data_IF_147693978219
#
_entry.id   IF_147693978219
#
_cell.length_a   1.000
_cell.length_b   1.000
_cell.length_c   1.000
_cell.angle_alpha   90.00
_cell.angle_beta   90.00
_cell.angle_gamma   90.00
#
_symmetry.space_group_name_H-M   'P 1'
#
loop_
_entity.id
_entity.type
_entity.pdbx_description
1 polymer ?
#
# COMPACT_ATOMS: atom_id res chain seq x y z
N UNK A 1 -21.65 -11.66 -7.75
CA UNK A 1 -21.32 -10.87 -6.82
C UNK A 1 -21.03 -9.48 -6.90
N UNK A 2 -22.01 -8.45 -7.18
CA UNK A 2 -21.03 -7.04 -7.29
C UNK A 2 -20.82 -6.34 -6.23
N UNK A 3 -19.40 -6.51 -6.26
CA UNK A 3 -18.46 -5.38 -5.33
C UNK A 3 -18.55 -4.16 -5.40
N UNK A 4 -19.11 -3.54 -4.76
CA UNK A 4 -18.83 -2.26 -4.64
C UNK A 4 -17.43 -1.82 -4.23
N UNK A 5 -17.25 -0.79 -5.02
CA UNK A 5 -15.44 -0.34 -4.49
C UNK A 5 -16.31 1.13 -3.45
N UNK A 6 -15.55 1.18 -2.37
CA UNK A 6 -15.71 2.03 -1.29
C UNK A 6 -14.61 2.93 -1.74
N UNK A 7 -13.23 3.29 -2.12
CA UNK A 7 -12.50 3.82 -2.52
C UNK A 7 -11.78 3.02 -3.56
N UNK A 8 -10.71 4.30 -4.14
CA UNK A 8 -10.17 4.34 -5.55
C UNK A 8 -8.74 5.15 -4.98
N UNK A 9 -7.88 4.72 -5.71
CA UNK A 9 -6.57 6.01 -5.50
C UNK A 9 -5.85 5.46 -6.96
N UNK A 10 -5.03 6.50 -7.01
CA UNK A 10 -4.37 6.25 -8.66
C UNK A 10 -3.25 7.44 -8.49
N UNK A 11 -2.31 6.64 -9.35
CA UNK A 11 -1.01 7.41 -8.82
C UNK A 11 0.00 7.45 -10.14
N UNK A 12 -0.40 8.84 -10.81
CA UNK A 12 -0.56 9.16 -12.22
C UNK A 12 1.51 8.92 -12.79
N UNK A 13 2.65 8.90 -11.78
CA UNK A 13 3.63 9.07 -12.00
C UNK A 13 3.75 7.54 -12.69
N UNK A 14 3.66 6.23 -11.52
CA UNK A 14 3.54 5.18 -12.11
C UNK A 14 2.49 4.68 -12.99
N UNK A 15 1.14 5.10 -13.24
CA UNK A 15 -0.38 4.11 -13.48
C UNK A 15 -0.14 3.09 -13.03
N UNK A 16 -0.82 3.53 -11.74
CA UNK A 16 -0.73 2.34 -10.58
C UNK A 16 -2.11 2.76 -10.20
N UNK A 17 -3.25 2.10 -9.62
CA UNK A 17 -4.30 2.18 -9.40
C UNK A 17 -4.72 0.94 -8.35
N UNK A 18 -5.61 1.45 -7.15
CA UNK A 18 -5.56 0.16 -6.03
C UNK A 18 -7.44 0.94 -5.54
N UNK A 19 -8.08 -0.07 -5.75
CA UNK A 19 -9.66 -0.07 -5.33
C UNK A 19 -9.78 -1.23 -4.34
N UNK A 20 -10.24 -0.60 -3.04
CA UNK A 20 -10.95 -1.46 -2.11
C UNK A 20 -12.54 -2.09 -2.91
N UNK A 21 -12.57 -3.37 -2.46
CA UNK A 21 -13.41 -4.18 -3.12
C UNK A 21 -13.54 -4.78 -1.54
N UNK A 22 -14.82 -4.56 -0.89
CA UNK A 22 -15.73 -5.31 0.25
C UNK A 22 -16.33 -6.50 -0.09
N UNK A 23 -15.58 -8.10 0.27
CA UNK A 23 -16.21 -9.05 0.40
C UNK A 23 -17.16 -9.01 1.42
N UNK A 24 -18.40 -10.03 1.51
CA UNK A 24 -19.09 -10.15 2.28
C UNK A 24 -18.92 -10.32 3.98
N UNK A 25 -17.47 -10.92 4.44
CA UNK A 25 -16.95 -11.19 5.34
C UNK A 25 -15.49 -11.30 5.96
N UNK A 26 -14.97 -11.19 6.86
CA UNK A 26 -13.33 -11.48 7.70
C UNK A 26 -12.44 -10.74 6.98
N UNK A 27 -12.55 -9.58 6.10
CA UNK A 27 -11.66 -9.07 5.64
C UNK A 27 -11.53 -8.22 4.10
N UNK A 28 -11.01 -7.15 4.25
CA UNK A 28 -11.16 -6.51 2.31
C UNK A 28 -10.09 -6.83 1.72
N UNK A 29 -10.37 -6.62 0.68
CA UNK A 29 -9.98 -6.98 -0.93
C UNK A 29 -9.51 -5.89 -1.05
N UNK A 30 -8.41 -5.49 -1.50
CA UNK A 30 -8.21 -4.11 -2.38
C UNK A 30 -6.84 -5.12 -3.66
N UNK A 31 -8.09 -4.56 -4.75
CA UNK A 31 -7.48 -4.62 -6.42
C UNK A 31 -6.24 -3.64 -6.15
N UNK A 32 -5.16 -4.18 -7.50
CA UNK A 32 -3.97 -2.99 -7.13
C UNK A 32 -3.87 -3.75 -8.95
N UNK A 33 -4.01 -2.23 -9.52
CA UNK A 33 -3.77 -2.42 -10.75
C UNK A 33 -2.65 -1.56 -11.97
N UNK A 34 -2.10 -2.02 -12.58
CA UNK A 34 -0.92 -1.52 -13.28
C UNK A 34 -2.07 -1.00 -14.91
N UNK A 35 -1.70 0.36 -15.51
CA UNK A 35 -2.05 0.43 -17.19
C UNK A 35 -0.75 0.28 -17.63
N UNK A 36 -1.48 -1.14 -18.63
CA UNK A 36 0.02 -1.78 -19.54
C UNK A 36 -0.31 -1.35 -20.76
N UNK A 37 -1.42 -0.78 -21.11
CA UNK A 37 -2.03 -0.14 -22.76
C UNK A 37 -2.98 1.15 -22.51
N UNK A 38 -2.26 2.16 -23.04
CA UNK A 38 -4.04 3.32 -23.39
C UNK A 38 -4.14 3.20 -24.76
N UNK A 39 -5.67 3.59 -25.19
CA UNK A 39 -6.02 3.40 -26.73
C UNK A 39 -7.13 4.77 -26.12
N UNK A 40 -6.41 5.97 -27.18
CA UNK A 40 -7.05 6.48 -26.93
C UNK A 40 -7.64 7.25 -25.08
N UNK A 41 -8.81 7.26 -24.41
CA UNK A 41 -9.54 7.33 -23.62
C UNK A 41 -9.18 6.16 -22.60
N UNK A 42 -9.27 4.80 -23.25
CA UNK A 42 -9.25 4.03 -22.71
C UNK A 42 -8.03 3.19 -22.21
N UNK A 43 -7.97 3.04 -20.84
CA UNK A 43 -6.93 1.92 -19.98
C UNK A 43 -6.82 0.98 -19.96
N UNK A 44 -6.39 -0.33 -20.70
CA UNK A 44 -5.97 -1.63 -20.12
C UNK A 44 -4.97 -1.93 -19.52
N UNK A 45 -5.59 -2.70 -18.09
CA UNK A 45 -5.11 -2.97 -17.04
C UNK A 45 -4.78 -4.52 -16.76
N UNK A 46 -3.86 -4.21 -16.55
CA UNK A 46 -3.30 -5.79 -15.13
C UNK A 46 -3.37 -5.90 -13.81
N UNK A 47 -4.23 -6.39 -13.56
CA UNK A 47 -4.64 -6.15 -11.98
C UNK A 47 -4.67 -7.57 -10.89
N UNK A 48 -4.42 -7.77 -9.74
CA UNK A 48 -4.06 -8.59 -9.00
C UNK A 48 -4.60 -8.01 -7.65
N UNK A 49 -5.16 -8.74 -6.88
CA UNK A 49 -5.73 -9.02 -5.79
C UNK A 49 -5.03 -9.33 -4.64
N UNK A 50 -5.41 -8.38 -3.11
CA UNK A 50 -4.50 -8.42 -2.28
C UNK A 50 -5.89 -8.37 -1.09
N UNK A 51 -5.41 -9.73 0.03
CA UNK A 51 -6.18 -9.92 0.66
C UNK A 51 -5.77 -9.59 2.40
N UNK A 52 -6.55 -8.24 2.59
CA UNK A 52 -6.19 -7.83 3.82
C UNK A 52 -7.42 -8.36 5.15
N UNK A 53 -6.47 -8.77 6.19
CA UNK A 53 -7.42 -9.40 7.19
C UNK A 53 -8.51 -7.94 8.14
N UNK A 54 -9.40 -8.38 8.16
CA UNK A 54 -10.22 -7.26 8.63
C UNK A 54 -11.20 -7.84 9.62
N UNK A 55 -11.33 -8.72 10.33
CA UNK A 55 -12.14 -9.08 10.83
C UNK A 55 -13.43 -8.21 11.58
N UNK A 56 -12.76 -6.96 12.41
CA UNK A 56 -13.59 -5.66 12.84
C UNK A 56 -13.99 -4.73 11.45
N UNK A 57 -13.74 -4.83 10.09
CA UNK A 57 -13.89 -4.16 9.36
C UNK A 57 -13.60 -2.13 9.69
N UNK A 58 -12.61 -2.22 9.98
CA UNK A 58 -11.76 -1.16 10.51
C UNK A 58 -10.68 -0.94 9.57
N UNK A 59 -10.46 -1.79 8.47
CA UNK A 59 -9.59 -1.01 7.14
C UNK A 59 -9.90 -0.49 5.97
N UNK A 60 -10.21 0.77 6.04
CA UNK A 60 -11.08 1.54 5.09
C UNK A 60 -10.20 2.50 4.49
N UNK A 61 -8.74 2.89 5.19
CA UNK A 61 -7.99 4.27 4.74
C UNK A 61 -6.82 3.55 3.98
N UNK A 62 -6.73 3.90 2.49
CA UNK A 62 -5.44 3.66 2.03
C UNK A 62 -4.82 4.86 1.29
N UNK A 63 -3.15 4.64 0.97
CA UNK A 63 -3.14 5.43 0.10
C UNK A 63 -1.53 4.62 -0.35
N UNK A 64 -0.98 5.62 -0.91
CA UNK A 64 0.42 4.76 -2.16
C UNK A 64 2.16 5.10 -1.53
N UNK A 65 2.63 4.29 -1.38
CA UNK A 65 3.60 4.97 -0.86
C UNK A 65 4.74 4.39 -1.63
N UNK A 66 5.38 5.43 -1.98
CA UNK A 66 6.84 5.06 -2.70
C UNK A 66 7.97 4.47 -1.94
N UNK A 67 8.62 3.63 -1.84
CA UNK A 67 9.48 2.61 -1.23
C UNK A 67 11.02 3.45 -1.48
N UNK A 68 11.41 4.12 -0.74
CA UNK A 68 13.19 4.08 -1.00
C UNK A 68 13.66 2.70 -0.97
N UNK A 69 14.62 2.38 -2.16
CA UNK A 69 15.90 1.06 -2.90
C UNK A 69 15.70 0.06 -2.17
N UNK A 70 16.04 0.46 -0.73
CA UNK A 70 16.38 -1.19 0.48
C UNK A 70 15.51 -1.28 1.58
N UNK A 71 14.62 -0.36 1.80
CA UNK A 71 13.89 -0.76 3.18
C UNK A 71 12.77 -1.62 2.65
N UNK A 72 12.74 -2.86 2.09
CA UNK A 72 12.05 -4.00 2.19
C UNK A 72 13.16 -5.27 2.05
N UNK A 73 14.13 -5.24 3.06
CA UNK A 73 14.98 -6.83 3.17
C UNK A 73 13.58 -7.43 3.45
N UNK A 74 13.37 -8.69 2.38
CA UNK A 74 11.87 -9.45 2.56
C UNK A 74 12.98 -10.36 3.51
N UNK A 75 12.30 -10.18 4.96
CA UNK A 75 12.41 -11.47 6.21
C UNK A 75 11.69 -12.50 5.25
N UNK A 76 11.83 -13.94 4.84
CA UNK A 76 11.62 -14.82 5.01
C UNK A 76 10.55 -15.14 3.72
N UNK A 77 11.39 -16.07 2.90
CA UNK A 77 11.58 -17.19 2.46
C UNK A 77 12.44 -17.35 1.02
N UNK A 78 12.75 -18.73 0.68
CA UNK A 78 14.43 -18.53 -0.22
C UNK A 78 13.54 -19.37 -1.65
N UNK A 79 14.30 -18.90 -2.48
CA UNK A 79 14.25 -19.54 -3.71
C UNK A 79 13.26 -20.81 -4.38
N UNK A 80 13.15 -19.91 -5.30
CA UNK A 80 13.19 -20.64 -6.68
C UNK A 80 13.39 -20.06 -7.62
N UNK A 81 14.66 -19.97 -8.87
CA UNK A 81 14.87 -19.55 -9.60
C UNK A 81 14.46 -19.25 -11.03
N UNK A 82 14.71 -17.58 -10.85
CA UNK A 82 14.18 -16.92 -12.07
C UNK A 82 15.28 -16.45 -13.12
N UNK A 83 15.64 -16.33 -14.11
CA UNK A 83 16.68 -15.58 -15.17
C UNK A 83 16.46 -14.39 -15.27
N UNK A 84 18.37 -14.23 -14.62
CA UNK A 84 18.82 -12.27 -14.32
C UNK A 84 18.49 -11.82 -15.26
N UNK A 85 17.37 -11.85 -16.52
CA UNK A 85 17.32 -10.94 -17.53
C UNK A 85 15.86 -10.51 -17.19
N UNK A 86 14.86 -11.57 -16.93
CA UNK A 86 13.66 -10.64 -16.13
C UNK A 86 13.66 -9.63 -14.86
N UNK A 87 15.11 -10.08 -14.12
CA UNK A 87 15.53 -9.56 -12.74
C UNK A 87 15.74 -7.82 -13.05
N UNK A 88 16.46 -8.23 -14.15
CA UNK A 88 16.55 -6.25 -14.16
C UNK A 88 15.68 -5.05 -14.82
N UNK A 89 14.43 -5.61 -15.91
CA UNK A 89 13.58 -5.21 -16.26
C UNK A 89 12.57 -4.21 -14.90
N UNK A 90 12.59 -5.60 -13.54
CA UNK A 90 11.75 -5.23 -12.36
C UNK A 90 12.27 -4.09 -11.69
N UNK A 91 13.56 -3.55 -12.08
CA UNK A 91 14.29 -2.98 -10.70
C UNK A 91 14.09 -1.26 -11.17
N UNK A 92 13.98 -0.85 -12.00
CA UNK A 92 13.77 0.44 -12.40
C UNK A 92 12.51 1.37 -12.12
N UNK A 93 11.12 0.40 -11.55
CA UNK A 93 9.75 1.34 -11.07
C UNK A 93 10.03 1.44 -9.64
N UNK A 94 10.15 2.50 -9.27
CA UNK A 94 9.44 3.09 -8.04
C UNK A 94 8.74 1.64 -7.19
N UNK A 95 9.75 1.43 -6.10
CA UNK A 95 8.90 0.35 -5.28
C UNK A 95 7.36 0.88 -4.85
N UNK A 96 6.46 0.33 -5.05
CA UNK A 96 4.98 1.55 -4.58
C UNK A 96 4.41 0.25 -3.20
N UNK A 97 4.28 0.93 -2.37
CA UNK A 97 3.03 0.20 -1.27
C UNK A 97 1.89 0.56 -1.12
N UNK A 98 1.50 0.16 -0.90
CA UNK A 98 -0.06 -0.09 -0.40
C UNK A 98 0.30 0.02 0.76
N UNK A 99 -0.18 1.07 1.33
CA UNK A 99 -1.16 1.74 3.18
C UNK A 99 -1.71 1.41 3.20
N UNK A 100 -2.37 0.53 4.12
CA UNK A 100 -3.41 0.54 4.68
C UNK A 100 -3.48 0.48 6.18
N UNK A 101 -4.49 1.78 6.55
CA UNK A 101 -4.69 2.01 7.97
C UNK A 101 -5.87 1.18 8.78
N UNK A 102 -5.97 0.80 9.63
CA UNK A 102 -7.09 0.57 10.64
C UNK A 102 -7.44 1.80 11.50
N UNK A 103 -8.64 1.85 11.09
CA UNK A 103 -9.26 3.39 11.87
C UNK A 103 -9.73 3.19 12.83
N UNK A 104 -10.13 1.77 13.63
CA UNK A 104 -10.19 1.42 15.19
C UNK A 104 -8.66 1.25 16.00
N UNK A 105 -7.55 0.86 15.24
CA UNK A 105 -6.36 0.79 16.35
C UNK A 105 -5.28 1.60 15.85
N UNK A 106 -5.60 2.66 14.87
CA UNK A 106 -4.78 3.29 14.75
C UNK A 106 -3.15 2.81 14.43
N UNK A 107 -3.29 1.45 13.78
CA UNK A 107 -1.76 1.08 13.13
C UNK A 107 -2.04 0.53 11.46
N UNK A 108 -1.16 0.86 11.01
CA UNK A 108 -0.84 0.69 9.71
C UNK A 108 -0.11 -0.41 9.28
N UNK A 109 -0.43 -0.90 7.88
CA UNK A 109 0.64 -2.17 7.36
C UNK A 109 0.50 -1.73 5.51
N UNK A 110 1.85 -1.98 5.57
CA UNK A 110 2.41 -1.93 4.11
C UNK A 110 2.25 -2.97 2.94
N UNK A 111 2.21 -2.92 1.73
CA UNK A 111 1.50 -4.21 1.47
C UNK A 111 2.83 -3.78 0.00
N UNK A 112 3.72 -4.84 -0.19
CA UNK A 112 4.27 -4.36 -1.73
C UNK A 112 3.93 -4.76 -2.99
N UNK A 113 3.40 -3.65 -3.85
CA UNK A 113 2.60 -3.82 -4.79
C UNK A 113 3.08 -5.41 -5.80
N UNK A 114 4.39 -5.78 -5.98
CA UNK A 114 5.13 -6.43 -7.02
C UNK A 114 4.82 -7.80 -6.00
N UNK A 115 4.62 -8.05 -4.71
CA UNK A 115 4.92 -9.32 -4.08
C UNK A 115 3.61 -9.92 -4.24
N UNK A 116 3.28 -11.13 -4.50
CA UNK A 116 1.29 -11.99 -4.15
C UNK A 116 2.01 -11.71 -2.49
N UNK A 117 1.12 -11.23 -1.68
CA UNK A 117 1.52 -11.00 -0.46
C UNK A 117 0.19 -11.65 0.22
N UNK A 118 0.32 -12.50 1.16
CA UNK A 118 -0.51 -13.58 2.10
C UNK A 118 -0.20 -12.77 3.33
N UNK A 119 1.12 -11.71 3.76
CA UNK A 119 1.19 -11.14 4.70
C UNK A 119 1.76 -9.83 4.46
N UNK A 120 1.71 -7.98 5.23
CA UNK A 120 1.90 -7.42 4.98
C UNK A 120 3.71 -7.10 5.07
N UNK A 121 4.25 -6.38 4.02
CA UNK A 121 5.42 -6.39 4.55
C UNK A 121 5.96 -5.45 5.56
N UNK A 122 5.61 -4.38 5.88
CA UNK A 122 5.73 -3.95 7.34
C UNK A 122 4.32 -3.57 7.92
N UNK A 123 4.56 -3.59 9.32
CA UNK A 123 3.59 -3.14 10.49
C UNK A 123 4.05 -2.05 11.14
N UNK A 124 3.32 -1.00 10.75
CA UNK A 124 3.70 0.29 11.81
C UNK A 124 2.32 0.37 12.87
N UNK A 125 3.35 -0.03 14.16
CA UNK A 125 2.35 0.68 15.50
C UNK A 125 2.28 2.16 15.75
N UNK A 126 1.37 2.86 16.14
CA UNK A 126 1.71 4.22 16.46
C UNK A 126 1.71 3.99 17.81
N UNK A 127 2.27 3.69 18.44
CA UNK A 127 2.12 3.62 19.95
C UNK A 127 2.74 5.13 21.05
N UNK A 128 2.07 5.55 22.02
CA UNK A 128 0.98 5.33 23.25
C UNK A 128 -0.19 5.25 22.53
N UNK A 129 -0.27 5.59 21.08
CA UNK A 129 -1.92 6.38 20.66
C UNK A 129 -2.88 5.07 20.21
N UNK A 130 -3.38 4.47 20.94
CA UNK A 130 -4.35 3.50 20.16
C UNK A 130 -5.78 4.78 20.55
N UNK A 131 -5.75 5.55 18.74
CA UNK A 131 -6.40 6.35 18.69
C UNK A 131 -7.04 6.00 17.21
N UNK A 132 -8.31 5.96 16.91
CA UNK A 132 -8.91 5.82 15.31
C UNK A 132 -8.15 6.76 14.12
N UNK A 133 -7.61 5.88 13.29
CA UNK A 133 -7.00 6.93 12.13
C UNK A 133 -8.17 7.62 11.46
N UNK A 134 -7.77 9.01 10.89
CA UNK A 134 -8.70 9.56 10.23
C UNK A 134 -7.97 10.00 9.09
N UNK A 135 -6.46 10.07 8.58
CA UNK A 135 -6.25 10.28 7.40
C UNK A 135 -5.08 9.93 7.06
N UNK A 136 -4.31 9.29 5.93
CA UNK A 136 -3.15 8.87 5.62
C UNK A 136 -2.78 9.83 4.58
N UNK A 137 -1.57 10.71 4.66
CA UNK A 137 -1.03 11.54 3.44
C UNK A 137 0.25 10.91 3.53
N UNK A 138 1.15 11.38 1.95
CA UNK A 138 2.71 11.37 1.90
C UNK A 138 2.98 12.97 1.57
N UNK A 139 4.38 13.58 2.24
CA UNK A 139 4.68 14.63 2.01
C UNK A 139 6.19 13.57 1.83
N UNK A 140 6.91 15.54 1.67
CA UNK A 140 8.55 15.75 1.43
C UNK A 140 8.80 16.66 2.91
N UNK A 141 9.70 15.98 3.95
CA UNK A 141 10.64 17.09 4.98
C UNK A 141 11.14 18.00 4.17
N UNK A 142 11.77 18.98 4.95
CA UNK A 142 12.54 20.54 4.83
C UNK A 142 13.83 19.72 3.38
N UNK A 143 14.28 18.38 3.77
CA UNK A 143 15.59 17.57 3.11
C UNK A 143 15.22 16.80 1.99
N UNK A 144 13.90 17.08 1.73
CA UNK A 144 13.54 16.54 0.49
C UNK A 144 13.09 14.79 0.85
N UNK A 145 13.54 14.28 1.98
CA UNK A 145 12.84 12.64 2.15
C UNK A 145 11.56 12.70 2.40
N UNK A 146 11.20 11.74 1.87
CA UNK A 146 9.64 10.98 1.92
C UNK A 146 9.41 10.71 3.44
N UNK A 147 8.00 11.62 3.63
CA UNK A 147 7.48 11.05 5.05
C UNK A 147 5.87 10.35 4.56
N UNK A 148 5.42 9.97 5.60
CA UNK A 148 3.94 9.72 5.38
C UNK A 148 3.41 10.42 6.94
N UNK A 149 2.14 10.95 6.86
CA UNK A 149 1.77 11.17 7.90
C UNK A 149 0.82 10.49 8.01
N UNK A 150 -0.02 10.35 9.20
CA UNK A 150 -1.02 9.75 9.63
C UNK A 150 -1.50 10.21 10.81
N UNK A 151 -2.61 11.17 10.69
CA UNK A 151 -3.75 11.54 10.91
C UNK A 151 -4.89 11.17 12.14
N UNK A 152 -4.82 11.18 13.12
CA UNK A 152 -5.48 10.06 14.18
C UNK A 152 -6.50 11.31 15.29
N UNK A 153 -7.64 10.62 15.37
CA UNK A 153 -8.41 11.02 16.41
C UNK A 153 -8.46 11.64 17.72
N UNK A 154 -7.36 11.50 18.59
CA UNK A 154 -7.21 12.56 19.41
C UNK A 154 -6.15 13.34 19.36
N UNK A 155 -5.77 14.19 18.05
CA UNK A 155 -5.73 15.52 17.56
C UNK A 155 -4.05 15.27 17.56
N UNK A 156 -3.38 14.03 17.27
CA UNK A 156 -1.94 13.76 16.91
C UNK A 156 -1.72 13.38 15.31
N UNK A 157 -0.79 13.64 15.21
CA UNK A 157 -0.07 13.21 13.67
C UNK A 157 1.02 12.89 14.34
N UNK A 158 1.04 11.46 13.99
CA UNK A 158 2.39 10.61 13.35
C UNK A 158 3.35 10.81 11.71
N UNK A 159 4.65 10.60 12.40
CA UNK A 159 5.01 10.94 10.65
C UNK A 159 5.84 10.23 10.60
N UNK A 160 6.24 9.37 10.02
CA UNK A 160 6.51 8.28 9.62
C UNK A 160 7.67 8.20 8.70
N UNK A 161 9.05 8.31 8.76
CA UNK A 161 10.18 8.67 7.56
C UNK A 161 10.09 7.23 6.73
N UNK A 162 9.68 7.54 5.61
CA UNK A 162 10.05 5.99 4.43
C UNK A 162 11.10 5.83 4.14
N UNK A 163 12.14 6.08 4.24
CA UNK A 163 13.71 6.19 3.82
C UNK A 163 15.05 5.54 5.12
N UNK A 164 13.97 5.43 6.18
CA UNK A 164 14.86 5.19 7.55
C UNK A 164 16.29 4.16 7.03
N UNK A 165 17.28 4.49 7.20
CA UNK A 165 18.31 3.78 6.66
C UNK A 165 18.91 2.86 7.83
#
# INVERSE_FOLDING_TARGET
>A
MVATSTCMIYDVATQVWAATLRPATGGTVYRIGRVVQSIGDVAYTKSRDIWVPDPQRTMTRIHFCQLGTDNLLISNHQTESMPQKEQSEILDSARLALVVGNEALGNVTLWDTRLPSVSPAQIITMHPFIAPMMDIKSARDGHGNRVMLFGLSDHHIHMWATDVS
#
